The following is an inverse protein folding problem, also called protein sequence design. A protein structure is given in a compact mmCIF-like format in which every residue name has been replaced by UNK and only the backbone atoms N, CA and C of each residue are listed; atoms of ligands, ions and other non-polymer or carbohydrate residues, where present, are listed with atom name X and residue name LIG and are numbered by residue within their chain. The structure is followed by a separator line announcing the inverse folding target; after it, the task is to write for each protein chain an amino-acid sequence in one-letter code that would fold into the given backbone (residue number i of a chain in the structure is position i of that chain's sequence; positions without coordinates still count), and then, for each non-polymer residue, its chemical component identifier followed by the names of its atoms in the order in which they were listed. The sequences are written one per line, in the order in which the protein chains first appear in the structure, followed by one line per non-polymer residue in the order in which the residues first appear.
data_IF_399383738567
#
_entry.id   IF_399383738567
#
_cell.length_a   1.000
_cell.length_b   1.000
_cell.length_c   1.000
_cell.angle_alpha   90.00
_cell.angle_beta   90.00
_cell.angle_gamma   90.00
#
_symmetry.space_group_name_H-M   'P 1'
#
loop_
_entity.id
_entity.type
_entity.pdbx_description
1 polymer ?
#
# COMPACT_ATOMS: atom_id res chain seq x y z
N UNK A 1 49.00 -88.92 45.02
CA UNK A 1 49.44 -87.56 44.70
C UNK A 1 49.26 -86.70 43.59
N UNK A 2 47.91 -86.19 43.24
CA UNK A 2 47.43 -85.90 41.74
C UNK A 2 47.16 -84.82 41.92
N UNK A 3 48.66 -83.70 41.84
CA UNK A 3 48.07 -81.74 41.26
C UNK A 3 46.80 -81.27 40.64
N UNK A 4 45.67 -81.12 40.62
CA UNK A 4 44.58 -80.35 39.94
C UNK A 4 44.72 -78.89 39.44
N UNK A 5 45.37 -78.53 38.37
CA UNK A 5 45.49 -77.70 38.20
C UNK A 5 44.27 -76.53 38.24
N UNK A 6 43.86 -75.12 38.28
CA UNK A 6 42.48 -74.65 38.09
C UNK A 6 43.33 -73.83 37.25
N UNK A 7 42.37 -73.39 35.66
CA UNK A 7 42.61 -72.65 35.03
C UNK A 7 41.94 -71.46 34.91
N UNK A 8 42.13 -70.07 35.19
CA UNK A 8 41.01 -68.98 35.47
C UNK A 8 40.47 -68.64 33.93
N UNK A 9 39.52 -68.56 33.06
CA UNK A 9 39.33 -67.89 32.00
C UNK A 9 39.14 -66.82 32.10
N UNK A 10 39.64 -65.78 31.75
CA UNK A 10 39.70 -64.10 32.19
C UNK A 10 38.33 -63.84 30.48
N UNK A 11 37.50 -63.65 30.52
CA UNK A 11 36.64 -63.10 29.75
C UNK A 11 36.25 -61.42 29.53
N UNK A 12 37.19 -60.92 28.72
CA UNK A 12 36.98 -59.53 27.83
C UNK A 12 36.00 -59.49 27.36
N UNK A 13 34.78 -58.22 28.06
CA UNK A 13 34.27 -58.03 27.26
C UNK A 13 34.10 -56.82 26.83
N UNK A 14 34.10 -57.26 24.69
CA UNK A 14 34.29 -55.70 24.54
C UNK A 14 32.80 -54.82 24.26
N UNK A 15 33.26 -53.69 24.85
CA UNK A 15 32.08 -52.40 24.96
C UNK A 15 31.83 -51.98 23.37
N UNK A 16 31.18 -52.63 22.39
CA UNK A 16 31.10 -51.64 21.35
C UNK A 16 30.25 -49.84 21.99
N UNK A 17 30.82 -48.87 22.11
CA UNK A 17 29.97 -47.96 22.00
C UNK A 17 30.36 -47.43 20.45
N UNK A 18 28.89 -47.54 20.23
CA UNK A 18 28.02 -47.03 19.10
C UNK A 18 28.26 -45.00 19.08
N UNK A 19 28.78 -44.70 18.46
CA UNK A 19 28.73 -43.09 18.31
C UNK A 19 27.48 -42.65 17.76
N UNK A 20 26.29 -42.68 18.20
CA UNK A 20 25.10 -41.75 17.52
C UNK A 20 25.68 -40.54 16.68
N UNK A 21 26.49 -40.49 15.78
CA UNK A 21 25.97 -39.16 14.75
C UNK A 21 25.06 -38.49 14.64
N UNK A 22 24.59 -37.51 15.60
CA UNK A 22 23.42 -36.70 15.55
C UNK A 22 23.25 -35.75 14.19
N UNK A 23 22.32 -36.32 13.13
CA UNK A 23 22.32 -35.81 12.12
C UNK A 23 22.01 -34.35 12.54
N UNK A 24 22.77 -33.13 12.31
CA UNK A 24 22.44 -31.70 12.06
C UNK A 24 21.71 -31.42 11.74
N UNK A 25 20.32 -31.07 12.24
CA UNK A 25 19.09 -30.43 11.57
C UNK A 25 19.69 -28.95 10.64
N UNK A 26 19.67 -29.09 8.95
CA UNK A 26 19.93 -27.95 7.92
C UNK A 26 19.26 -26.79 8.46
N UNK A 27 19.42 -26.01 8.67
CA UNK A 27 18.36 -25.07 8.38
C UNK A 27 18.44 -24.65 7.27
N UNK A 28 17.77 -24.88 6.66
CA UNK A 28 16.85 -24.26 5.63
C UNK A 28 16.76 -23.11 5.34
N UNK A 29 16.97 -22.37 5.07
CA UNK A 29 16.80 -20.55 5.07
C UNK A 29 15.50 -21.04 4.08
N UNK A 30 13.97 -20.15 4.89
CA UNK A 30 12.71 -20.22 4.33
C UNK A 30 13.25 -19.46 3.04
N UNK A 31 12.57 -20.09 2.12
CA UNK A 31 12.52 -19.60 0.63
C UNK A 31 12.02 -18.02 0.58
N UNK A 32 12.71 -17.15 -0.28
CA UNK A 32 12.62 -16.27 0.00
C UNK A 32 11.51 -15.75 -1.55
N UNK A 33 10.75 -14.53 -1.35
CA UNK A 33 10.23 -14.20 -2.56
C UNK A 33 11.09 -13.32 -3.92
N UNK A 34 10.53 -12.89 -4.34
CA UNK A 34 11.70 -12.18 -5.30
C UNK A 34 11.01 -10.62 -6.15
N UNK A 35 11.40 -9.53 -5.87
CA UNK A 35 11.42 -8.43 -6.57
C UNK A 35 11.73 -8.39 -8.03
N UNK A 36 11.16 -7.61 -8.73
CA UNK A 36 11.41 -7.75 -10.55
C UNK A 36 11.05 -5.83 -10.28
N UNK A 37 11.38 -5.55 -11.63
CA UNK A 37 11.59 -4.20 -12.10
C UNK A 37 10.14 -4.73 -13.00
N UNK A 38 9.39 -3.87 -13.59
CA UNK A 38 8.98 -4.14 -14.84
C UNK A 38 8.07 -2.46 -15.37
N UNK A 39 7.70 -2.50 -16.79
CA UNK A 39 7.44 -1.28 -17.17
C UNK A 39 5.95 -1.37 -17.72
N UNK A 40 4.87 -0.72 -18.07
CA UNK A 40 3.85 -0.68 -18.84
C UNK A 40 3.96 0.89 -19.99
N UNK A 41 3.02 0.56 -21.02
CA UNK A 41 2.50 2.05 -21.64
C UNK A 41 1.36 2.01 -20.67
N UNK A 42 1.27 3.02 -20.22
CA UNK A 42 -0.60 3.72 -19.99
C UNK A 42 -1.07 4.57 -20.97
N UNK A 43 -2.10 4.03 -20.99
CA UNK A 43 -3.34 4.86 -22.12
C UNK A 43 -3.51 5.84 -21.33
N UNK A 44 -4.23 5.95 -20.45
CA UNK A 44 -4.02 6.96 -19.48
C UNK A 44 -3.64 8.48 -18.59
N UNK A 45 -2.53 7.92 -19.12
CA UNK A 45 -1.01 9.09 -19.03
C UNK A 45 -0.73 9.06 -20.35
N UNK A 46 -0.51 8.42 -21.20
CA UNK A 46 0.00 8.62 -22.36
C UNK A 46 1.57 8.69 -22.39
N UNK A 47 2.26 7.64 -21.85
CA UNK A 47 3.54 7.57 -21.66
C UNK A 47 4.19 6.05 -20.78
N UNK A 48 5.05 5.63 -20.98
CA UNK A 48 5.73 4.44 -20.04
C UNK A 48 5.66 4.67 -19.03
N UNK A 49 5.17 4.01 -18.04
CA UNK A 49 5.52 4.10 -16.48
C UNK A 49 6.40 2.56 -15.87
N UNK A 50 6.94 2.79 -14.73
CA UNK A 50 7.28 1.48 -14.43
C UNK A 50 6.79 1.64 -12.90
N UNK A 51 6.79 0.11 -12.73
CA UNK A 51 6.35 -0.36 -11.33
C UNK A 51 7.13 -1.67 -11.01
N UNK A 52 7.49 -1.69 -9.48
CA UNK A 52 8.03 -2.66 -8.99
C UNK A 52 7.15 -3.58 -8.21
N UNK A 53 7.16 -4.90 -8.69
CA UNK A 53 6.68 -6.50 -7.79
C UNK A 53 7.33 -7.53 -7.29
N UNK A 54 6.51 -7.34 -6.25
CA UNK A 54 7.18 -8.78 -5.48
C UNK A 54 6.40 -9.63 -5.79
N UNK A 55 6.95 -10.79 -5.51
CA UNK A 55 6.47 -12.32 -5.92
C UNK A 55 6.67 -13.28 -5.15
N UNK A 56 5.77 -14.36 -4.82
CA UNK A 56 6.04 -14.57 -3.48
C UNK A 56 6.57 -15.77 -3.71
N UNK A 57 7.36 -16.73 -2.37
CA UNK A 57 8.09 -18.00 -2.56
C UNK A 57 7.64 -18.56 -3.63
N UNK A 58 6.64 -19.83 -3.65
CA UNK A 58 6.10 -20.49 -4.20
C UNK A 58 5.78 -19.95 -5.92
N UNK A 59 5.69 -18.57 -6.20
CA UNK A 59 5.21 -17.78 -7.45
C UNK A 59 6.46 -18.95 -8.49
N UNK A 60 8.21 -19.04 -8.61
CA UNK A 60 8.95 -19.85 -9.46
C UNK A 60 8.75 -21.23 -9.10
N UNK A 61 7.68 -21.95 -8.42
CA UNK A 61 7.60 -23.47 -8.27
C UNK A 61 6.25 -24.03 -8.35
N UNK A 62 5.26 -23.29 -8.23
CA UNK A 62 3.98 -23.71 -8.75
C UNK A 62 3.92 -22.57 -9.87
N UNK A 63 3.74 -23.06 -11.12
CA UNK A 63 3.30 -22.35 -13.04
C UNK A 63 1.55 -22.25 -12.45
N UNK A 64 1.01 -22.86 -11.78
CA UNK A 64 -0.36 -23.14 -11.98
C UNK A 64 -1.31 -22.76 -11.13
N UNK A 65 -0.32 -21.99 -10.10
CA UNK A 65 -1.23 -21.45 -8.96
C UNK A 65 -1.10 -19.94 -9.32
N UNK A 66 -2.14 -19.25 -8.96
CA UNK A 66 -3.04 -18.10 -8.98
C UNK A 66 -2.91 -17.19 -7.75
N UNK A 67 -2.61 -15.90 -7.17
CA UNK A 67 -2.63 -14.96 -6.49
C UNK A 67 -3.68 -13.87 -6.13
N UNK A 68 -3.93 -13.47 -5.32
CA UNK A 68 -4.29 -12.22 -4.77
C UNK A 68 -3.27 -10.96 -5.09
N UNK A 69 -3.96 -10.03 -5.37
CA UNK A 69 -2.81 -8.82 -5.89
C UNK A 69 -3.07 -7.45 -4.29
N UNK A 70 -2.17 -6.85 -3.75
CA UNK A 70 -2.57 -5.76 -3.15
C UNK A 70 -1.68 -4.63 -3.97
N UNK A 71 -1.99 -3.58 -4.09
CA UNK A 71 -1.46 -2.70 -4.64
C UNK A 71 -0.85 -1.59 -3.83
N UNK A 72 0.38 -1.06 -3.92
CA UNK A 72 0.80 -0.16 -2.87
C UNK A 72 1.52 0.72 -3.28
N UNK A 73 0.78 2.00 -2.80
CA UNK A 73 1.39 3.62 -3.34
C UNK A 73 1.77 4.51 -2.57
N UNK A 74 3.10 4.77 -3.48
CA UNK A 74 3.82 5.25 -2.26
C UNK A 74 3.89 7.14 -2.42
N UNK A 75 4.08 7.86 -1.07
CA UNK A 75 4.41 9.40 -1.15
C UNK A 75 4.57 10.40 -1.75
N UNK A 76 4.20 11.53 -1.20
CA UNK A 76 4.68 12.27 -2.27
C UNK A 76 6.21 12.53 -2.37
N UNK A 77 6.65 12.74 -3.52
CA UNK A 77 7.87 12.51 -3.87
C UNK A 77 8.54 11.33 -3.96
N UNK A 78 7.92 10.41 -3.77
CA UNK A 78 8.17 8.69 -3.85
C UNK A 78 8.33 8.55 -5.18
N UNK A 79 8.11 7.18 -5.41
CA UNK A 79 8.46 5.98 -6.68
C UNK A 79 7.82 4.87 -6.61
N UNK A 80 8.18 3.91 -7.80
CA UNK A 80 7.62 2.48 -7.44
C UNK A 80 8.58 1.75 -6.39
N UNK A 81 9.60 2.13 -6.27
CA UNK A 81 11.01 1.71 -5.30
C UNK A 81 10.54 1.87 -3.72
N UNK A 82 10.14 2.84 -3.75
CA UNK A 82 10.18 3.51 -1.91
C UNK A 82 9.45 2.51 -0.95
N UNK A 83 8.67 1.02 -1.80
CA UNK A 83 8.04 0.10 -0.71
C UNK A 83 8.87 -0.50 -0.44
N UNK A 84 9.39 -1.22 -1.04
CA UNK A 84 10.73 -2.02 -0.76
C UNK A 84 12.12 -1.45 -0.15
N UNK A 85 12.99 -0.02 -0.97
CA UNK A 85 13.91 -0.04 -0.40
C UNK A 85 13.93 1.07 1.05
N UNK A 86 12.98 1.44 1.20
CA UNK A 86 13.04 2.47 2.49
C UNK A 86 11.50 1.84 3.52
N UNK A 87 10.36 1.35 2.79
CA UNK A 87 9.97 0.38 3.88
C UNK A 87 10.10 -0.75 4.16
N UNK A 88 11.19 -1.40 3.55
CA UNK A 88 11.52 -2.96 3.47
C UNK A 88 10.59 -3.96 3.54
N UNK A 89 9.02 -3.05 2.69
CA UNK A 89 7.83 -4.58 2.30
C UNK A 89 8.62 -5.77 1.89
N UNK A 90 9.53 -6.21 1.01
CA UNK A 90 9.86 -7.64 0.62
C UNK A 90 10.26 -8.76 1.48
N UNK A 91 11.33 -8.29 2.15
CA UNK A 91 11.57 -9.01 3.72
C UNK A 91 10.55 -9.04 5.04
N UNK A 92 9.44 -7.94 5.03
CA UNK A 92 8.16 -8.08 5.38
C UNK A 92 7.36 -9.31 5.09
N UNK A 93 7.20 -9.09 3.72
CA UNK A 93 6.43 -10.26 3.09
C UNK A 93 6.99 -11.73 3.46
N UNK A 94 8.18 -11.73 3.19
CA UNK A 94 9.33 -13.05 3.22
C UNK A 94 8.78 -13.68 4.85
N UNK A 95 8.95 -12.71 6.04
CA UNK A 95 8.77 -12.91 7.36
C UNK A 95 7.23 -13.26 7.24
N UNK A 96 6.31 -12.72 7.05
CA UNK A 96 5.14 -12.89 7.24
C UNK A 96 4.53 -13.97 6.65
N UNK A 97 4.81 -14.20 5.20
CA UNK A 97 4.67 -15.80 4.71
C UNK A 97 5.19 -17.21 5.78
N UNK A 98 6.59 -16.48 6.29
CA UNK A 98 7.29 -17.93 6.77
C UNK A 98 6.17 -17.86 7.99
N UNK A 99 5.62 -17.23 8.49
CA UNK A 99 5.01 -17.58 9.84
C UNK A 99 3.19 -17.62 9.54
N UNK A 100 3.10 -18.02 7.82
CA UNK A 100 1.78 -18.58 7.52
C UNK A 100 0.87 -18.01 7.19
N UNK A 101 1.30 -16.30 6.85
CA UNK A 101 0.45 -15.82 5.95
C UNK A 101 0.01 -16.11 4.48
N UNK A 102 -0.94 -16.23 4.32
CA UNK A 102 -1.15 -16.41 2.93
C UNK A 102 -0.29 -15.71 2.08
N UNK A 103 0.12 -16.33 0.96
CA UNK A 103 0.76 -15.59 0.12
C UNK A 103 -0.04 -14.77 -1.19
N UNK A 104 0.83 -13.61 -1.67
CA UNK A 104 0.58 -12.68 -2.15
C UNK A 104 1.16 -12.40 -3.10
N UNK A 105 1.19 -11.53 -4.39
CA UNK A 105 1.41 -10.53 -5.48
C UNK A 105 1.61 -9.46 -4.61
N UNK A 106 2.45 -8.41 -5.02
CA UNK A 106 2.43 -7.28 -4.11
C UNK A 106 2.78 -5.89 -5.34
N UNK A 107 2.13 -5.27 -5.90
CA UNK A 107 2.48 -4.33 -7.00
C UNK A 107 2.57 -2.71 -6.41
N UNK A 108 3.58 -2.17 -6.83
CA UNK A 108 4.35 -1.10 -6.83
C UNK A 108 4.27 -0.06 -7.59
N UNK A 109 3.82 0.87 -7.94
CA UNK A 109 3.44 1.60 -9.56
C UNK A 109 3.89 2.86 -8.67
N UNK A 110 4.59 3.28 -10.52
CA UNK A 110 4.85 4.89 -10.06
C UNK A 110 3.91 5.75 -10.19
N UNK A 111 3.08 6.74 -9.35
CA UNK A 111 2.39 7.28 -9.66
C UNK A 111 2.91 8.51 -9.30
N UNK A 112 3.43 9.22 -9.83
CA UNK A 112 4.39 10.20 -9.83
C UNK A 112 3.82 11.55 -8.27
N UNK A 113 4.31 12.48 -8.59
CA UNK A 113 3.14 13.42 -7.64
C UNK A 113 1.38 13.38 -8.18
N UNK A 114 1.16 12.28 -8.59
CA UNK A 114 0.09 12.62 -9.15
C UNK A 114 -1.33 12.76 -8.67
N UNK A 115 -1.32 12.27 -7.39
CA UNK A 115 -2.35 12.40 -6.19
C UNK A 115 -3.32 11.27 -6.46
N UNK A 116 -2.92 10.13 -7.36
CA UNK A 116 -3.98 9.24 -8.05
C UNK A 116 -5.40 9.39 -8.05
N UNK A 117 -5.27 10.85 -9.31
CA UNK A 117 -6.64 11.26 -9.39
C UNK A 117 -7.00 11.77 -11.00
N UNK A 118 -7.90 12.25 -11.53
CA UNK A 118 -7.65 12.90 -12.64
C UNK A 118 -7.56 14.14 -12.79
N UNK A 119 -6.42 15.10 -13.13
CA UNK A 119 -6.49 16.33 -12.88
C UNK A 119 -7.62 16.74 -13.40
N UNK A 120 -8.09 18.18 -12.96
CA UNK A 120 -9.61 19.12 -13.08
C UNK A 120 -9.16 20.17 -14.09
N UNK A 121 -8.29 20.38 -14.19
CA UNK A 121 -7.47 21.78 -15.65
C UNK A 121 -6.85 20.67 -16.89
N UNK A 122 -7.69 21.49 -18.02
CA UNK A 122 -6.85 21.03 -18.94
C UNK A 122 -6.24 22.28 -19.52
N UNK A 123 -4.92 22.09 -19.04
CA UNK A 123 -3.83 22.60 -19.75
C UNK A 123 -2.66 22.37 -20.62
N UNK A 124 -2.30 22.91 -21.47
CA UNK A 124 -1.35 22.77 -22.63
C UNK A 124 0.02 22.15 -21.94
N UNK A 125 0.81 21.28 -22.23
CA UNK A 125 2.58 20.93 -21.87
C UNK A 125 3.15 21.58 -21.68
N UNK A 126 3.10 23.06 -22.15
CA UNK A 126 3.74 24.32 -22.11
C UNK A 126 3.31 25.37 -20.59
N UNK A 127 2.02 25.01 -21.06
CA UNK A 127 1.69 25.83 -19.71
C UNK A 127 1.71 25.20 -18.48
N UNK A 128 2.01 23.86 -18.13
CA UNK A 128 1.99 23.01 -17.05
C UNK A 128 3.45 23.26 -16.98
N UNK A 129 4.52 22.96 -17.36
CA UNK A 129 6.28 23.32 -17.72
C UNK A 129 6.31 25.11 -16.92
N UNK A 130 5.60 26.18 -17.19
CA UNK A 130 5.34 27.42 -17.04
C UNK A 130 5.14 27.23 -15.78
N UNK A 131 4.26 26.36 -14.72
CA UNK A 131 3.57 26.67 -13.77
C UNK A 131 4.26 25.70 -12.42
N UNK A 132 5.01 24.80 -13.13
CA UNK A 132 5.84 23.96 -12.09
C UNK A 132 6.57 25.10 -11.50
N UNK A 133 7.05 24.78 -10.33
CA UNK A 133 8.28 25.08 -9.10
C UNK A 133 9.53 25.08 -9.56
N UNK A 134 10.41 25.98 -9.62
CA UNK A 134 11.78 25.87 -9.84
C UNK A 134 12.34 24.31 -9.71
N UNK A 135 13.27 23.57 -10.93
CA UNK A 135 13.66 22.40 -9.97
C UNK A 135 12.84 21.14 -10.43
N UNK A 136 11.47 21.12 -10.28
CA UNK A 136 10.48 20.03 -10.32
C UNK A 136 11.05 19.99 -11.58
N UNK A 137 10.35 18.67 -11.89
CA UNK A 137 10.69 17.24 -13.17
C UNK A 137 9.67 17.73 -14.01
N UNK A 138 10.17 18.53 -15.11
CA UNK A 138 8.79 18.38 -15.95
C UNK A 138 8.35 16.73 -16.65
N UNK A 139 9.42 16.19 -17.04
CA UNK A 139 8.85 14.82 -17.92
C UNK A 139 7.57 14.69 -16.91
N UNK A 140 8.21 14.03 -15.62
CA UNK A 140 7.51 13.76 -14.27
C UNK A 140 6.16 14.16 -13.99
N UNK A 141 6.26 15.67 -13.95
CA UNK A 141 5.07 16.34 -13.52
C UNK A 141 3.98 17.06 -14.56
N UNK A 142 4.23 16.74 -15.63
CA UNK A 142 3.81 17.39 -16.90
C UNK A 142 3.34 15.99 -17.82
N UNK A 143 2.47 15.23 -17.94
CA UNK A 143 2.10 14.17 -18.27
C UNK A 143 1.32 14.28 -19.36
N UNK A 144 0.96 13.79 -20.83
CA UNK A 144 0.13 13.90 -22.08
C UNK A 144 -1.44 14.00 -21.43
N UNK A 145 -1.29 13.04 -20.36
CA UNK A 145 -2.79 12.67 -20.01
C UNK A 145 -3.10 12.49 -18.78
N UNK A 146 -3.05 13.39 -17.77
CA UNK A 146 -3.49 12.97 -16.14
C UNK A 146 -4.35 12.54 -16.02
N UNK A 147 -4.56 10.77 -16.38
CA UNK A 147 -5.82 10.69 -15.18
C UNK A 147 -5.25 9.48 -14.70
N UNK A 148 -4.30 9.69 -13.83
CA UNK A 148 -4.01 9.06 -12.70
C UNK A 148 -4.41 8.25 -12.16
N UNK A 149 -5.89 8.78 -11.90
CA UNK A 149 -6.94 7.21 -11.59
C UNK A 149 -7.42 5.99 -11.91
N UNK A 150 -7.46 6.32 -13.43
CA UNK A 150 -7.74 5.32 -14.81
C UNK A 150 -6.17 4.77 -14.65
N UNK A 151 -5.43 5.53 -14.70
CA UNK A 151 -3.27 4.69 -14.66
C UNK A 151 -3.41 3.02 -13.39
N UNK A 152 -3.92 3.73 -12.23
CA UNK A 152 -3.84 2.84 -11.25
C UNK A 152 -5.51 1.40 -11.17
N UNK A 153 -6.29 2.31 -11.22
CA UNK A 153 -7.32 1.52 -11.67
C UNK A 153 -7.74 0.61 -12.52
N UNK A 154 -7.37 0.67 -13.88
CA UNK A 154 -7.38 0.51 -15.27
C UNK A 154 -5.95 -0.06 -15.49
N UNK A 155 -5.22 0.76 -15.93
CA UNK A 155 -3.97 0.16 -16.88
C UNK A 155 -2.79 -0.71 -15.57
N UNK A 156 -2.77 -0.56 -14.59
CA UNK A 156 -2.22 -1.35 -13.51
C UNK A 156 -2.50 -2.30 -13.28
N UNK A 157 -4.04 -2.46 -13.19
CA UNK A 157 -4.91 -3.78 -12.97
C UNK A 157 -4.89 -4.69 -14.10
N UNK A 158 -4.98 -3.77 -15.39
CA UNK A 158 -5.17 -4.92 -16.65
C UNK A 158 -3.57 -5.58 -17.19
N UNK A 159 -2.67 -4.89 -16.98
CA UNK A 159 -1.28 -5.08 -17.08
C UNK A 159 -0.84 -5.94 -16.14
N UNK A 160 -1.12 -5.78 -14.85
CA UNK A 160 -1.14 -7.18 -13.55
C UNK A 160 -1.43 -8.67 -14.10
N UNK A 161 -2.99 -8.42 -14.67
CA UNK A 161 -3.38 -9.41 -14.84
C UNK A 161 -3.36 -10.05 -16.06
N UNK A 162 -2.55 -9.39 -17.03
CA UNK A 162 -2.28 -10.04 -18.23
C UNK A 162 -0.32 -10.83 -18.32
N UNK A 163 0.29 -9.52 -16.78
CA UNK A 163 1.85 -10.00 -17.04
C UNK A 163 2.00 -11.25 -15.97
N UNK A 164 0.89 -11.15 -14.86
CA UNK A 164 1.19 -12.24 -13.56
C UNK A 164 0.29 -13.14 -13.73
N UNK A 165 0.89 -13.81 -12.76
CA UNK A 165 -0.45 -15.43 -12.17
C UNK A 165 -1.60 -14.32 -11.45
N UNK A 166 -2.10 -13.65 -11.63
CA UNK A 166 -3.11 -13.01 -10.55
C UNK A 166 -4.76 -14.04 -10.64
N UNK A 167 -5.19 -13.51 -9.07
CA UNK A 167 -6.61 -13.96 -9.20
C UNK A 167 -7.50 -12.30 -9.74
N UNK A 168 -8.16 -12.84 -10.73
CA UNK A 168 -8.51 -11.54 -11.92
C UNK A 168 -9.69 -10.89 -11.55
N UNK A 169 -10.19 -10.89 -10.62
CA UNK A 169 -11.80 -10.41 -9.80
C UNK A 169 -10.95 -9.63 -8.43
N UNK A 170 -12.35 -8.96 -7.94
CA UNK A 170 -12.36 -8.01 -7.48
C UNK A 170 -11.99 -8.38 -5.66
N UNK A 171 -12.80 -9.74 -5.72
CA UNK A 171 -12.37 -10.06 -4.27
C UNK A 171 -11.34 -10.63 -4.01
N UNK A 172 -10.35 -10.85 -4.85
CA UNK A 172 -8.69 -11.05 -5.03
C UNK A 172 -7.50 -9.37 -4.83
N UNK A 173 -8.25 -8.48 -4.79
CA UNK A 173 -8.05 -7.40 -4.71
C UNK A 173 -7.63 -6.12 -4.04
N UNK A 174 -6.86 -5.50 -3.74
CA UNK A 174 -6.58 -4.56 -2.43
C UNK A 174 -5.21 -3.32 -2.67
N UNK A 175 -5.98 -2.26 -1.63
CA UNK A 175 -4.94 -0.84 -2.85
C UNK A 175 -4.44 -0.51 -0.97
N UNK A 176 -3.85 -0.14 -1.09
CA UNK A 176 -3.04 0.41 0.17
C UNK A 176 -2.08 1.48 -0.02
N UNK A 177 -1.39 2.49 0.57
CA UNK A 177 -0.89 3.09 0.43
C UNK A 177 -0.29 4.14 1.54
N UNK A 178 0.54 5.10 1.35
CA UNK A 178 1.15 5.51 2.55
C UNK A 178 1.32 7.52 2.06
N UNK A 179 0.76 8.59 3.04
CA UNK A 179 0.76 9.98 2.87
C UNK A 179 -0.42 9.88 1.21
N UNK A 180 -0.13 10.63 0.59
CA UNK A 180 -0.33 10.90 -0.69
C UNK A 180 -1.41 9.51 -1.19
N UNK A 181 0.01 8.10 -1.18
CA UNK A 181 -0.91 6.78 -1.18
C UNK A 181 -1.93 6.75 -0.47
N UNK A 182 -1.98 6.91 0.51
CA UNK A 182 -3.14 6.68 1.50
C UNK A 182 -4.22 6.99 0.76
N UNK A 183 -4.20 8.39 0.56
CA UNK A 183 -5.52 9.22 0.17
C UNK A 183 -5.36 8.39 -1.30
N UNK A 184 -5.13 8.21 -1.91
CA UNK A 184 -5.03 7.39 -3.08
C UNK A 184 -5.74 6.14 -3.35
N UNK A 185 -5.21 5.18 -2.00
CA UNK A 185 -5.56 4.14 -1.86
C UNK A 185 -7.13 4.43 -1.32
N UNK A 186 -7.77 4.99 -0.25
CA UNK A 186 -8.75 5.31 0.27
C UNK A 186 -9.86 5.93 -1.17
N UNK A 187 -9.27 6.86 -2.11
CA UNK A 187 -10.14 7.26 -2.91
C UNK A 187 -9.95 6.46 -4.26
N UNK A 188 -9.41 5.82 -4.58
CA UNK A 188 -9.20 5.04 -5.85
C UNK A 188 -10.40 3.56 -5.47
N UNK A 189 -10.43 3.10 -3.72
CA UNK A 189 -10.92 2.31 -3.46
C UNK A 189 -12.33 2.39 -3.54
N UNK A 190 -13.03 3.59 -3.44
CA UNK A 190 -14.47 4.42 -3.08
C UNK A 190 -14.99 4.20 -4.50
N UNK A 191 -14.05 5.15 -5.45
CA UNK A 191 -14.55 5.54 -6.54
C UNK A 191 -14.77 4.17 -7.61
N UNK A 192 -13.84 3.38 -7.53
CA UNK A 192 -14.26 2.33 -7.69
C UNK A 192 -14.19 1.12 -7.27
N UNK A 193 -15.41 0.70 -6.85
CA UNK A 193 -15.64 -0.39 -5.71
C UNK A 193 -15.91 -1.86 -6.43
N UNK A 194 -15.60 -1.63 -7.26
CA UNK A 194 -15.96 -2.87 -8.50
C UNK A 194 -14.48 -3.52 -8.74
N UNK A 195 -13.65 -2.78 -8.39
CA UNK A 195 -12.11 -3.27 -8.44
C UNK A 195 -11.51 -4.24 -7.54
N UNK A 196 -11.79 -3.18 -6.42
CA UNK A 196 -10.63 -3.15 -4.86
C UNK A 196 -11.87 -4.26 -3.62
N UNK A 197 -11.78 -5.03 -3.48
CA UNK A 197 -12.30 -5.33 -1.77
C UNK A 197 -11.43 -4.84 -0.55
N UNK A 198 -10.77 -4.07 -0.43
CA UNK A 198 -10.24 -3.80 0.81
C UNK A 198 -9.02 -2.68 0.57
N UNK A 199 -9.28 -1.89 1.27
CA UNK A 199 -8.06 -0.30 1.14
C UNK A 199 -7.43 -0.13 2.03
N UNK A 200 -6.38 0.28 2.49
CA UNK A 200 -5.62 0.74 3.58
C UNK A 200 -4.49 1.83 3.90
N UNK A 201 -4.66 2.64 4.13
CA UNK A 201 -4.10 3.95 4.35
C UNK A 201 -3.01 4.17 5.47
N UNK A 202 -1.96 4.04 5.34
CA UNK A 202 -0.84 4.72 6.69
C UNK A 202 -0.67 5.99 6.33
N UNK A 203 -1.16 7.28 7.59
CA UNK A 203 -0.55 8.39 7.57
C UNK A 203 -1.24 9.14 6.61
N UNK A 204 -2.76 8.79 6.04
CA UNK A 204 -3.02 9.23 4.94
C UNK A 204 -3.91 10.87 4.68
N UNK A 205 -3.43 11.71 4.10
CA UNK A 205 -4.39 12.61 3.59
C UNK A 205 -5.52 12.16 3.40
N UNK A 206 -6.06 11.79 4.26
CA UNK A 206 -7.56 11.43 4.27
C UNK A 206 -8.92 12.27 3.71
N UNK A 207 -8.27 13.85 4.64
CA UNK A 207 -9.25 14.75 3.98
C UNK A 207 -8.84 15.61 3.46
N UNK A 208 -8.53 15.87 2.33
CA UNK A 208 -7.52 17.24 1.48
C UNK A 208 -8.42 18.26 1.70
N UNK A 209 -9.60 17.96 1.53
CA UNK A 209 -10.71 18.88 1.31
C UNK A 209 -11.15 19.83 2.58
N UNK A 210 -10.98 19.14 3.82
CA UNK A 210 -11.58 19.60 4.96
C UNK A 210 -11.02 19.78 5.83
N UNK A 211 -10.64 20.63 6.93
CA UNK A 211 -9.45 21.12 8.57
C UNK A 211 -10.44 20.80 9.50
N UNK A 212 -10.09 19.90 10.32
CA UNK A 212 -10.32 19.44 11.34
C UNK A 212 -9.83 20.90 12.85
N UNK A 213 -10.51 21.57 13.81
CA UNK A 213 -9.51 22.57 14.67
C UNK A 213 -9.41 21.67 15.82
N UNK A 214 -8.58 21.74 16.35
CA UNK A 214 -8.00 21.32 17.79
C UNK A 214 -8.66 22.16 18.86
N UNK A 215 -9.36 21.28 20.00
CA UNK A 215 -9.40 19.76 19.54
C UNK A 215 -10.64 19.11 18.70
N UNK A 216 -10.16 18.29 18.25
CA UNK A 216 -11.37 17.49 17.14
C UNK A 216 -12.10 17.12 17.41
N UNK A 217 -13.50 18.05 17.15
CA UNK A 217 -15.09 17.18 17.26
C UNK A 217 -15.65 17.20 15.82
N UNK A 218 -16.72 16.60 15.35
CA UNK A 218 -17.47 15.92 14.41
C UNK A 218 -17.70 17.53 14.06
N UNK A 219 -18.55 18.27 14.69
CA UNK A 219 -19.30 19.67 14.21
C UNK A 219 -18.10 20.71 14.26
N UNK A 220 -17.18 20.18 13.96
CA UNK A 220 -16.05 20.99 13.73
C UNK A 220 -14.90 21.22 12.34
N UNK A 221 -15.61 20.05 11.87
CA UNK A 221 -14.75 19.70 10.38
C UNK A 221 -15.33 20.64 9.37
N UNK A 222 -14.86 21.00 8.89
CA UNK A 222 -15.40 22.43 7.76
C UNK A 222 -15.07 21.31 6.32
N UNK A 223 -15.62 21.87 5.29
CA UNK A 223 -15.46 21.15 4.11
C UNK A 223 -14.45 22.48 3.48
N UNK A 224 -13.23 22.31 2.50
CA UNK A 224 -12.73 22.75 1.94
C UNK A 224 -13.26 23.95 0.88
N UNK A 225 -14.39 24.13 0.41
CA UNK A 225 -15.32 24.76 -0.04
C UNK A 225 -15.11 26.18 1.26
N UNK A 226 -14.43 25.83 2.23
CA UNK A 226 -14.68 27.27 3.37
C UNK A 226 -12.93 28.08 2.88
N UNK A 227 -13.36 29.46 2.09
CA UNK A 227 -12.68 30.03 0.88
C UNK A 227 -11.20 30.34 1.51
N UNK A 228 -10.52 30.35 3.20
CA UNK A 228 -10.05 30.18 4.35
C UNK A 228 -8.85 29.27 4.29
N UNK A 229 -9.48 27.87 4.00
CA UNK A 229 -8.98 26.65 3.37
C UNK A 229 -8.38 26.48 2.40
N UNK A 230 -8.91 26.72 1.00
CA UNK A 230 -8.66 26.85 0.27
C UNK A 230 -7.41 28.04 -0.34
N UNK A 231 -8.10 28.80 0.49
CA UNK A 231 -6.53 30.77 0.34
C UNK A 231 -5.38 29.93 0.46
N UNK A 232 -5.14 29.32 1.85
CA UNK A 232 -3.87 28.33 2.20
C UNK A 232 -3.46 27.59 1.37
N UNK A 233 -4.14 26.80 0.86
CA UNK A 233 -3.50 25.74 0.01
C UNK A 233 -3.15 26.13 -1.77
N UNK A 234 -3.19 27.75 -1.99
CA UNK A 234 -3.14 28.24 -3.03
C UNK A 234 -2.31 29.24 -2.90
N UNK A 235 -1.55 29.73 -1.63
CA UNK A 235 -0.15 30.34 -1.58
C UNK A 235 1.47 29.30 -1.82
N UNK A 236 2.19 29.62 -2.67
CA UNK A 236 2.84 28.88 -2.76
C UNK A 236 3.32 27.82 -3.86
N UNK A 237 4.65 27.41 -3.83
CA UNK A 237 4.74 26.17 -4.77
C UNK A 237 4.04 25.34 -5.08
N UNK A 238 3.67 24.55 -3.83
CA UNK A 238 2.68 23.25 -3.62
C UNK A 238 1.35 23.29 -4.08
N UNK A 239 0.96 25.02 -3.65
CA UNK A 239 -0.32 25.81 -4.48
C UNK A 239 -0.61 25.67 -5.87
N UNK A 240 0.21 25.84 -6.76
CA UNK A 240 0.06 25.50 -8.17
C UNK A 240 0.26 24.58 -8.88
N UNK A 241 1.00 23.69 -7.63
CA UNK A 241 0.40 21.85 -8.09
C UNK A 241 -0.85 21.74 -7.81
N UNK A 242 -1.30 21.68 -6.44
CA UNK A 242 -2.96 21.76 -6.25
C UNK A 242 -3.82 21.75 -7.01
N UNK A 243 -3.68 23.60 -7.70
CA UNK A 243 -4.32 24.25 -8.75
C UNK A 243 -4.50 23.05 -9.98
N UNK A 244 -3.72 22.17 -10.16
CA UNK A 244 -3.38 21.87 -11.94
C UNK A 244 -4.48 20.71 -11.60
N UNK A 245 -4.02 19.89 -10.34
CA UNK A 245 -4.64 18.75 -9.99
C UNK A 245 -6.11 18.35 -9.21
N UNK A 246 -5.98 19.23 -8.72
CA UNK A 246 -7.99 19.35 -7.88
C UNK A 246 -8.60 20.58 -8.30
N UNK A 247 -7.91 21.64 -9.45
CA UNK A 247 -8.61 22.37 -9.66
C UNK A 247 -9.18 24.03 -8.70
N UNK A 248 -9.19 24.67 -9.44
CA UNK A 248 -9.66 26.30 -8.31
C UNK A 248 -11.22 26.44 -7.90
N UNK A 249 -11.84 25.90 -7.84
CA UNK A 249 -13.32 25.46 -7.07
C UNK A 249 -13.59 24.76 -5.91
N UNK A 250 -14.78 24.43 -5.39
CA UNK A 250 -14.80 23.78 -4.08
C UNK A 250 -15.24 22.53 -4.73
N UNK A 251 -16.14 22.70 -5.89
CA UNK A 251 -17.15 21.59 -6.57
C UNK A 251 -15.90 20.74 -7.05
N UNK A 252 -15.19 20.79 -7.71
CA UNK A 252 -13.51 20.07 -7.99
C UNK A 252 -13.29 19.41 -6.95
N UNK A 253 -12.84 19.82 -5.65
CA UNK A 253 -12.16 19.29 -4.42
C UNK A 253 -12.93 18.50 -4.27
N UNK A 254 -13.91 18.61 -3.42
CA UNK A 254 -14.80 17.69 -2.78
C UNK A 254 -15.75 16.55 -3.67
N UNK A 255 -15.76 16.78 -5.10
CA UNK A 255 -15.73 15.64 -6.06
C UNK A 255 -14.81 14.37 -5.89
N UNK A 256 -13.34 14.62 -5.50
CA UNK A 256 -12.17 13.98 -4.66
C UNK A 256 -12.19 13.22 -3.09
N UNK A 257 -12.93 14.08 -2.19
CA UNK A 257 -12.83 13.71 -1.53
C UNK A 257 -13.60 12.41 -1.18
N UNK A 258 -12.26 11.76 0.05
CA UNK A 258 -13.00 10.45 -0.09
C UNK A 258 -14.45 10.07 0.89
N UNK A 259 -14.97 10.89 1.23
CA UNK A 259 -15.94 10.73 2.20
C UNK A 259 -16.94 11.35 1.12
N UNK A 260 -17.47 11.95 0.22
CA UNK A 260 -17.51 12.28 -0.66
C UNK A 260 -18.12 10.86 -1.56
N UNK A 261 -16.78 10.15 -1.89
CA UNK A 261 -16.52 9.53 -2.73
C UNK A 261 -17.24 8.13 -2.15
N UNK A 262 -17.46 8.23 -0.42
CA UNK A 262 -17.72 6.91 -0.07
C UNK A 262 -19.46 6.80 -0.49
N UNK A 263 -20.36 8.39 -0.20
CA UNK A 263 -21.92 8.98 -0.02
C UNK A 263 -22.05 8.47 -1.29
N UNK A 264 -21.14 8.78 -2.68
CA UNK A 264 -21.64 8.45 -3.68
C UNK A 264 -21.73 6.58 -4.04
N UNK A 265 -20.97 6.26 -3.60
CA UNK A 265 -20.48 4.85 -3.65
C UNK A 265 -22.10 4.29 -3.12
N UNK A 266 -22.65 4.60 -1.87
CA UNK A 266 -23.26 4.22 -1.28
C UNK A 266 -24.81 4.68 -1.66
N UNK A 267 -24.75 5.41 -2.35
CA UNK A 267 -26.05 6.29 -3.61
C UNK A 267 -26.42 5.45 -4.15
N UNK A 268 -25.01 4.81 -5.15
CA UNK A 268 -25.20 3.68 -6.44
C UNK A 268 -25.67 2.64 -5.40
N UNK A 269 -25.47 2.09 -4.58
CA UNK A 269 -25.82 0.70 -4.28
C UNK A 269 -24.58 0.21 -4.27
N UNK A 270 -23.10 0.43 -4.29
CA UNK A 270 -21.85 -0.21 -4.42
C UNK A 270 -21.83 -0.72 -3.58
N UNK A 271 -21.54 -2.31 -3.55
CA UNK A 271 -20.47 -3.09 -2.12
C UNK A 271 -19.26 -2.32 -1.73
N UNK A 272 -19.08 -1.75 -0.64
CA UNK A 272 -17.91 -0.73 -0.82
C UNK A 272 -17.10 -2.18 0.02
N UNK A 273 -15.25 -1.43 -0.40
CA UNK A 273 -14.55 -1.93 0.42
C UNK A 273 -14.76 -2.29 1.91
N UNK A 274 -13.63 -3.27 2.13
CA UNK A 274 -13.38 -3.22 3.59
C UNK A 274 -12.12 -1.77 4.04
N UNK A 275 -12.12 -1.18 5.33
CA UNK A 275 -11.37 -0.17 5.36
C UNK A 275 -10.55 -0.36 6.41
N UNK A 276 -9.34 0.02 6.11
CA UNK A 276 -8.31 -0.02 6.83
C UNK A 276 -7.56 1.21 6.86
N UNK A 277 -7.01 2.12 8.23
CA UNK A 277 -6.23 2.92 8.59
C UNK A 277 -5.38 3.05 10.08
N UNK A 278 -4.10 3.38 9.64
CA UNK A 278 -3.06 4.17 10.89
C UNK A 278 -3.07 5.52 10.89
N UNK A 279 -2.15 6.41 11.74
CA UNK A 279 -1.30 7.24 11.94
C UNK A 279 -0.67 7.39 13.11
N UNK A 280 0.69 8.17 12.65
CA UNK A 280 0.95 8.13 14.21
C UNK A 280 0.77 9.27 15.02
N UNK A 281 0.63 9.08 16.26
CA UNK A 281 0.25 9.84 17.41
C UNK A 281 1.03 11.10 17.29
N UNK A 282 2.13 11.53 16.83
CA UNK A 282 2.87 12.52 16.34
C UNK A 282 3.21 12.83 14.98
N UNK A 283 2.43 12.42 13.98
CA UNK A 283 1.62 12.92 12.55
C UNK A 283 1.06 13.62 12.74
N UNK A 284 2.11 14.99 11.37
CA UNK A 284 0.98 16.04 11.43
C UNK A 284 -0.49 16.05 10.99
N UNK A 285 -0.92 14.57 10.39
CA UNK A 285 -2.25 14.20 9.76
C UNK A 285 -3.06 13.37 10.83
N UNK A 286 -2.79 13.57 11.78
CA UNK A 286 -3.58 12.62 12.77
C UNK A 286 -4.61 13.12 13.27
N UNK A 287 -5.10 14.66 13.03
CA UNK A 287 -6.02 14.73 13.12
C UNK A 287 -7.14 14.70 12.50
N UNK A 288 -6.53 14.80 10.72
CA UNK A 288 -7.34 14.66 9.90
C UNK A 288 -7.61 12.85 9.94
N UNK A 289 -6.80 12.08 10.03
CA UNK A 289 -7.24 10.67 9.86
C UNK A 289 -8.18 10.52 11.23
N UNK A 290 -8.01 11.21 12.38
CA UNK A 290 -9.48 11.29 13.09
C UNK A 290 -10.22 11.54 12.47
N UNK A 291 -10.76 12.39 12.15
CA UNK A 291 -11.88 13.05 11.25
C UNK A 291 -12.02 12.42 10.65
N UNK A 292 -11.31 11.59 9.61
CA UNK A 292 -11.69 10.72 8.97
C UNK A 292 -12.35 9.49 9.22
N UNK A 293 -11.75 8.90 10.63
CA UNK A 293 -12.46 7.57 11.14
C UNK A 293 -13.92 8.18 11.90
N UNK A 294 -13.59 9.48 12.62
CA UNK A 294 -14.90 9.65 13.02
C UNK A 294 -16.44 9.82 12.07
N UNK A 295 -16.06 10.27 11.18
CA UNK A 295 -16.87 10.34 9.91
C UNK A 295 -17.44 9.52 9.37
N UNK A 296 -16.55 8.08 9.05
CA UNK A 296 -16.68 7.02 8.91
C UNK A 296 -17.58 6.62 9.96
N UNK A 297 -17.54 6.41 11.44
CA UNK A 297 -18.18 5.90 12.20
C UNK A 297 -19.94 6.67 12.32
N UNK A 298 -20.09 7.77 11.95
CA UNK A 298 -21.29 8.75 11.81
C UNK A 298 -22.07 8.40 10.71
N UNK A 299 -21.33 7.98 9.52
CA UNK A 299 -22.08 7.20 8.60
C UNK A 299 -22.37 5.75 9.01
N UNK A 300 -22.21 5.13 9.97
CA UNK A 300 -21.96 3.28 10.26
C UNK A 300 -21.29 2.38 9.31
N UNK A 301 -20.01 3.13 9.05
CA UNK A 301 -18.98 2.82 8.00
C UNK A 301 -18.23 2.19 9.03
N UNK A 302 -17.71 0.68 9.03
CA UNK A 302 -16.88 0.14 9.42
C UNK A 302 -15.13 0.86 8.77
N UNK A 303 -14.15 1.38 9.90
CA UNK A 303 -12.82 1.09 9.70
C UNK A 303 -12.23 0.65 10.91
N UNK A 304 -10.96 -0.25 10.18
CA UNK A 304 -9.85 -0.88 10.99
C UNK A 304 -9.12 -0.02 11.44
N UNK A 305 -9.16 1.13 12.58
CA UNK A 305 -7.99 2.08 12.84
C UNK A 305 -7.29 1.87 13.68
N UNK A 306 -6.38 2.08 13.57
CA UNK A 306 -4.91 2.37 15.06
C UNK A 306 -4.22 3.69 14.98
N UNK A 307 -3.66 3.70 15.67
CA UNK A 307 -2.69 4.73 16.00
C UNK A 307 -1.57 3.77 17.47
N UNK A 308 -0.35 4.58 16.87
CA UNK A 308 0.86 4.35 17.45
C UNK A 308 1.64 5.45 17.40
N UNK A 309 2.47 5.05 18.33
CA UNK A 309 4.24 6.11 18.69
C UNK A 309 4.43 6.53 17.21
N UNK A 310 5.14 7.65 16.96
CA UNK A 310 5.62 8.07 15.53
C UNK A 310 4.74 9.18 15.42
N UNK A 311 5.96 9.64 13.81
CA UNK A 311 5.59 10.91 13.19
C UNK A 311 5.21 10.37 11.64
N UNK A 312 5.29 11.26 10.51
CA UNK A 312 4.84 11.43 9.11
C UNK A 312 6.55 10.81 8.60
N UNK A 313 6.93 9.36 8.71
CA UNK A 313 8.14 9.26 8.57
C UNK A 313 8.24 8.00 7.93
N UNK A 314 9.46 7.40 7.33
CA UNK A 314 9.45 5.92 6.78
C UNK A 314 9.93 4.85 7.82
N UNK A 315 10.34 5.29 9.24
CA UNK A 315 10.66 4.56 10.26
C UNK A 315 9.06 4.35 10.50
N UNK A 316 8.48 4.62 11.02
CA UNK A 316 6.96 4.69 11.55
C UNK A 316 6.26 3.85 10.13
N UNK A 317 6.35 4.13 9.27
CA UNK A 317 5.55 3.25 7.90
C UNK A 317 6.28 1.64 7.83
N UNK A 318 7.95 1.70 7.89
CA UNK A 318 8.25 0.87 8.09
C UNK A 318 7.58 -0.62 9.42
N UNK A 319 7.58 0.34 10.08
CA UNK A 319 7.35 -0.68 11.61
C UNK A 319 6.05 -1.18 11.58
N UNK A 320 5.24 -0.64 10.59
CA UNK A 320 3.76 -0.70 10.69
C UNK A 320 3.23 -1.80 9.55
N UNK A 321 3.85 -1.80 8.19
CA UNK A 321 3.43 -2.57 7.16
C UNK A 321 3.08 -3.88 7.30
N UNK A 322 2.84 -4.33 8.36
CA UNK A 322 2.89 -5.70 8.71
C UNK A 322 1.81 -5.77 9.05
N UNK A 323 1.35 -4.86 9.55
CA UNK A 323 -0.19 -4.87 9.99
C UNK A 323 -0.90 -5.09 9.15
N UNK A 324 -0.95 -3.42 7.90
CA UNK A 324 -1.69 -3.66 6.60
C UNK A 324 -1.81 -4.87 5.84
N UNK A 325 -0.39 -5.44 5.85
CA UNK A 325 -0.69 -6.67 4.73
C UNK A 325 -1.07 -7.65 5.59
N UNK A 326 -1.33 -8.43 6.99
CA UNK A 326 -1.70 -9.34 7.17
C UNK A 326 -2.94 -9.25 7.48
N UNK A 327 -3.74 -7.66 7.48
CA UNK A 327 -5.26 -7.32 7.58
C UNK A 327 -5.99 -7.14 5.91
N UNK A 328 -4.84 -7.60 5.06
CA UNK A 328 -5.32 -7.18 3.43
C UNK A 328 -5.50 -8.85 3.39
N UNK A 329 -4.18 -9.58 3.61
CA UNK A 329 -4.47 -11.00 3.53
C UNK A 329 -5.69 -12.10 3.84
N UNK A 330 -5.94 -11.19 5.22
CA UNK A 330 -7.51 -11.85 5.49
C UNK A 330 -8.23 -11.34 5.07
N UNK A 331 -8.72 -10.22 4.25
CA UNK A 331 -9.50 -10.05 3.46
C UNK A 331 -9.93 -10.40 2.18
N UNK A 332 -8.62 -10.62 1.54
CA UNK A 332 -8.81 -10.99 0.11
C UNK A 332 -7.94 -12.29 -0.29
N UNK A 333 -7.13 -13.11 0.59
CA UNK A 333 -6.52 -14.16 0.53
C UNK A 333 -7.43 -15.77 0.41
N UNK A 334 -9.14 -15.08 0.80
CA UNK A 334 -9.73 -16.40 0.49
C UNK A 334 -9.89 -17.45 -0.52
#
# INVERSE_FOLDING_TARGET
MTFSSLICRILFAAATTTLSVGAAAQTTTPPAGRVVTDTLWSQALGTRKALVVYLPPSYGRDATRRYPVAYYLHGVGGNETDWVDKGGLATVMDSLVAAGMPEMIVAMPDGDDGWYTTYNTLITLSECRRLLPAGADAARDCVPWPHYDDYIAYDIVRHMDATYRTRADRAHRAIAGLSMGGYGAMALALQYPHQFAAAASHSGVLWPMERAPEPFTHALVRPASDSAVLAQRRTGTAAARFRLIFGADSAAWIARDPLHLLDRARARGDALPALFADCGTGDLLVVENRAFRDALAARGVPLTYHEWPGAHTWPYWRAHVAQSLTWIAANIAR
#
